data_IF_240153200042
#
_entry.id   IF_240153200042
#
_cell.length_a   1.000
_cell.length_b   1.000
_cell.length_c   1.000
_cell.angle_alpha   90.00
_cell.angle_beta   90.00
_cell.angle_gamma   90.00
#
_symmetry.space_group_name_H-M   'P 1'
#
loop_
_entity.id
_entity.type
_entity.pdbx_description
1 polymer ?
#
# COMPACT_ATOMS: atom_id res chain seq x y z
N UNK A 1 -0.66 6.64 -1.52
CA UNK A 1 -1.37 5.56 -1.72
C UNK A 1 -2.72 6.32 -2.92
N UNK A 2 -2.78 6.46 -3.96
CA UNK A 2 -3.42 7.46 -4.67
C UNK A 2 -4.07 6.60 -5.71
N UNK A 3 -5.70 7.09 -6.23
CA UNK A 3 -6.03 6.20 -7.24
C UNK A 3 -6.15 7.27 -8.85
N UNK A 4 -5.62 7.04 -9.77
CA UNK A 4 -6.16 8.12 -11.24
C UNK A 4 -5.79 6.92 -12.03
N UNK A 5 -7.09 6.69 -12.36
CA UNK A 5 -7.33 6.09 -14.30
C UNK A 5 -6.82 7.56 -15.47
N UNK A 6 -4.97 7.25 -16.22
CA UNK A 6 -5.04 8.11 -17.14
C UNK A 6 -5.12 6.76 -18.40
N UNK A 7 -6.11 6.65 -19.04
CA UNK A 7 -6.20 6.27 -20.52
C UNK A 7 -5.76 7.36 -21.79
N UNK A 8 -4.70 6.69 -22.30
CA UNK A 8 -3.87 7.50 -22.92
C UNK A 8 -4.46 7.01 -24.02
N UNK A 9 -5.74 7.68 -24.56
CA UNK A 9 -6.53 8.40 -26.07
C UNK A 9 -6.71 9.55 -26.56
N UNK A 10 -6.36 10.36 -27.45
CA UNK A 10 -6.80 11.32 -27.51
C UNK A 10 -8.09 11.51 -27.51
N UNK A 11 -9.23 12.33 -26.83
CA UNK A 11 -9.98 13.69 -26.69
C UNK A 11 -10.11 14.47 -25.45
N UNK A 12 -10.73 15.51 -25.73
CA UNK A 12 -10.67 16.33 -24.89
C UNK A 12 -11.67 16.12 -23.05
N UNK A 13 -11.28 15.65 -22.41
CA UNK A 13 -11.67 15.40 -21.08
C UNK A 13 -11.10 15.84 -19.83
N UNK A 14 -11.31 16.52 -19.43
CA UNK A 14 -10.71 17.36 -18.08
C UNK A 14 -10.33 16.23 -17.02
N UNK A 15 -8.89 16.49 -16.19
CA UNK A 15 -8.08 16.32 -15.77
C UNK A 15 -9.04 15.45 -14.45
N UNK A 16 -9.06 14.48 -14.24
CA UNK A 16 -9.43 13.65 -13.16
C UNK A 16 -9.05 14.25 -12.06
N UNK A 17 -10.54 14.56 -11.17
CA UNK A 17 -9.86 14.97 -10.13
C UNK A 17 -9.27 13.83 -8.75
N UNK A 18 -8.32 14.35 -7.93
CA UNK A 18 -7.49 12.81 -7.24
C UNK A 18 -8.89 12.57 -6.22
N UNK A 19 -8.81 11.02 -5.86
CA UNK A 19 -9.49 10.70 -4.93
C UNK A 19 -11.07 10.89 -5.04
N UNK A 20 -11.54 10.91 -6.44
CA UNK A 20 -13.13 10.82 -6.77
C UNK A 20 -12.69 9.69 -8.02
N UNK A 21 -14.18 8.96 -7.67
CA UNK A 21 -14.38 7.70 -8.83
C UNK A 21 -15.02 8.38 -9.90
N UNK A 22 -14.78 8.05 -11.06
CA UNK A 22 -15.42 8.31 -12.04
C UNK A 22 -16.75 7.47 -12.08
N UNK A 23 -17.55 8.09 -13.38
CA UNK A 23 -18.94 7.78 -13.62
C UNK A 23 -18.76 6.33 -13.83
N UNK A 24 -18.04 5.50 -14.13
CA UNK A 24 -17.85 4.49 -14.83
C UNK A 24 -17.32 3.25 -13.36
N UNK A 25 -16.49 4.15 -12.81
CA UNK A 25 -16.12 3.47 -11.49
C UNK A 25 -16.92 3.49 -10.46
N UNK A 26 -17.78 4.37 -9.80
CA UNK A 26 -18.77 4.60 -9.36
C UNK A 26 -20.02 2.81 -9.78
N UNK A 27 -20.52 2.71 -11.07
CA UNK A 27 -21.06 2.04 -11.32
C UNK A 27 -20.35 0.30 -11.43
N UNK A 28 -19.23 -0.31 -11.33
CA UNK A 28 -18.54 -1.01 -11.27
C UNK A 28 -18.17 -1.65 -10.21
N UNK A 29 -18.79 -0.52 -8.90
CA UNK A 29 -18.51 -0.60 -7.81
C UNK A 29 -17.67 -0.54 -6.76
N UNK A 30 -17.12 0.45 -7.58
CA UNK A 30 -15.78 1.00 -6.70
C UNK A 30 -15.90 1.32 -5.29
N UNK A 31 -15.32 1.29 -4.58
CA UNK A 31 -14.72 2.27 -3.55
C UNK A 31 -14.14 3.26 -2.72
N UNK A 32 -13.85 4.81 -2.46
CA UNK A 32 -12.53 4.90 -1.93
C UNK A 32 -12.39 4.93 -0.70
N UNK A 33 -11.17 4.39 -0.51
CA UNK A 33 -10.27 3.60 1.09
C UNK A 33 -10.05 5.15 1.45
N UNK A 34 -9.57 5.93 0.81
CA UNK A 34 -9.30 7.13 1.10
C UNK A 34 -10.04 8.42 0.48
N UNK A 35 -10.15 9.07 0.84
CA UNK A 35 -11.28 10.50 0.64
C UNK A 35 -10.31 11.69 0.25
N UNK A 36 -8.49 11.76 0.33
CA UNK A 36 -8.07 12.81 -0.04
C UNK A 36 -7.83 13.92 0.72
N UNK A 37 -8.33 13.72 2.58
CA UNK A 37 -8.36 15.02 2.68
C UNK A 37 -8.15 14.08 4.51
N UNK A 38 -8.55 13.12 5.06
CA UNK A 38 -8.80 12.50 6.15
C UNK A 38 -8.35 10.71 6.45
N UNK A 39 -8.17 10.02 7.26
CA UNK A 39 -7.20 9.03 7.56
C UNK A 39 -9.03 8.58 8.29
N UNK A 40 -9.92 8.76 7.86
CA UNK A 40 -11.65 8.26 8.25
C UNK A 40 -11.12 6.25 7.68
N UNK A 41 -11.60 5.33 8.18
CA UNK A 41 -11.44 4.18 7.86
C UNK A 41 -9.95 3.49 7.75
N UNK A 42 -9.08 4.18 8.48
CA UNK A 42 -7.93 4.31 8.48
C UNK A 42 -7.45 4.11 10.33
N UNK A 43 -6.72 3.21 10.87
CA UNK A 43 -6.05 3.23 12.20
C UNK A 43 -4.40 2.56 11.98
N UNK A 44 -4.11 2.93 13.17
CA UNK A 44 -2.96 1.86 13.54
C UNK A 44 -3.50 0.57 13.43
N UNK A 45 -2.15 -0.39 13.28
CA UNK A 45 -1.92 -1.64 13.60
C UNK A 45 -2.23 -1.99 15.21
N UNK A 46 -2.91 -2.84 15.33
CA UNK A 46 -2.93 -2.67 17.26
C UNK A 46 -3.50 -2.00 18.19
N UNK A 47 -3.88 -1.03 17.44
CA UNK A 47 -4.18 0.52 17.94
C UNK A 47 -5.28 0.60 17.34
N UNK A 48 -6.30 1.78 18.15
CA UNK A 48 -7.27 2.30 17.85
C UNK A 48 -7.76 3.65 17.41
N UNK A 49 -6.24 4.22 17.15
CA UNK A 49 -5.38 5.43 16.30
C UNK A 49 -4.84 5.48 15.83
N UNK A 50 -4.65 6.99 14.82
CA UNK A 50 -3.74 6.57 13.95
C UNK A 50 -2.24 7.47 14.44
N UNK A 51 -0.99 6.96 14.55
CA UNK A 51 0.40 7.75 14.65
C UNK A 51 0.26 8.83 14.28
N UNK A 52 -0.23 9.90 14.42
CA UNK A 52 0.06 11.19 13.90
C UNK A 52 0.95 11.93 13.36
N UNK A 53 2.37 11.27 13.87
CA UNK A 53 3.85 11.40 13.99
C UNK A 53 4.99 10.64 13.05
N UNK A 54 3.65 9.32 12.89
CA UNK A 54 4.36 9.03 11.40
C UNK A 54 3.08 8.73 10.32
N UNK A 55 1.82 9.08 10.74
CA UNK A 55 1.09 9.08 9.60
C UNK A 55 0.37 10.07 8.54
N UNK A 56 0.70 10.33 7.67
CA UNK A 56 -0.13 12.24 7.52
C UNK A 56 -0.81 12.27 5.92
N UNK A 57 -1.64 12.88 6.16
CA UNK A 57 -2.58 13.33 4.83
C UNK A 57 -1.88 14.93 4.55
N UNK A 58 -1.24 14.67 3.31
CA UNK A 58 -0.48 15.88 2.60
C UNK A 58 -0.55 16.11 1.54
N UNK A 59 -1.19 17.03 0.59
CA UNK A 59 -1.66 16.80 -0.83
C UNK A 59 -2.56 16.09 -1.22
N UNK A 60 -3.27 15.58 -0.66
CA UNK A 60 -4.43 14.24 -1.28
C UNK A 60 -3.90 13.19 -1.27
N UNK A 61 -2.68 12.78 -0.42
CA UNK A 61 -2.12 11.68 0.02
C UNK A 61 -2.02 11.29 1.31
N UNK A 62 -2.04 10.17 1.63
CA UNK A 62 -1.08 9.32 2.82
C UNK A 62 0.02 9.55 2.46
N UNK A 63 0.70 10.12 3.55
CA UNK A 63 2.11 9.86 3.76
C UNK A 63 2.76 9.44 5.13
N UNK A 64 3.61 8.37 4.80
CA UNK A 64 4.63 7.96 5.70
C UNK A 64 5.86 9.57 6.46
N UNK A 65 5.62 9.42 7.53
CA UNK A 65 6.83 10.47 7.59
C UNK A 65 8.22 9.67 8.23
N UNK A 66 9.16 10.42 7.55
CA UNK A 66 10.58 9.62 7.70
C UNK A 66 10.84 9.63 8.40
N UNK A 67 11.43 8.63 8.79
CA UNK A 67 12.10 8.50 10.74
C UNK A 67 13.16 9.50 11.02
N UNK A 68 13.39 9.84 10.43
CA UNK A 68 14.49 10.83 10.43
C UNK A 68 13.47 12.14 11.18
N UNK A 69 12.48 12.66 10.41
CA UNK A 69 11.63 13.44 10.96
C UNK A 69 10.50 13.17 12.10
N UNK A 70 10.51 11.71 12.60
CA UNK A 70 9.82 11.51 13.83
C UNK A 70 10.35 12.35 14.91
N UNK A 71 9.58 12.74 15.81
CA UNK A 71 10.13 13.16 17.03
C UNK A 71 10.66 11.79 17.93
N UNK A 72 11.59 12.49 19.15
CA UNK A 72 12.18 11.54 19.80
C UNK A 72 11.72 12.08 20.97
N UNK A 73 11.00 10.75 22.20
CA UNK A 73 10.84 10.96 23.79
C UNK A 73 11.93 11.98 24.01
N UNK A 74 11.27 11.77 25.49
CA UNK A 74 12.20 12.88 26.27
C UNK A 74 13.43 12.12 26.94
N UNK A 75 13.02 10.79 26.64
CA UNK A 75 14.17 9.67 26.53
C UNK A 75 15.37 9.00 25.38
N UNK A 76 15.09 10.20 24.31
CA UNK A 76 16.03 10.34 23.19
C UNK A 76 15.19 8.69 22.39
N UNK A 77 14.47 8.52 22.87
CA UNK A 77 13.77 7.16 21.64
C UNK A 77 12.67 7.72 20.75
N UNK A 78 12.60 7.16 19.37
CA UNK A 78 11.67 7.63 18.74
C UNK A 78 10.57 7.20 19.22
N UNK A 79 9.54 8.19 18.85
CA UNK A 79 8.03 7.95 19.24
C UNK A 79 7.24 6.76 18.47
N UNK A 80 6.72 5.76 19.12
CA UNK A 80 6.41 4.16 18.72
C UNK A 80 6.03 4.46 17.56
N UNK A 81 6.49 3.87 15.97
CA UNK A 81 5.47 3.42 14.74
C UNK A 81 4.42 2.90 14.47
N UNK A 82 4.47 2.08 13.49
CA UNK A 82 3.80 1.11 12.95
C UNK A 82 3.43 0.92 11.41
N UNK A 83 2.37 -0.34 10.73
CA UNK A 83 1.84 -0.22 9.72
C UNK A 83 0.94 0.65 10.08
N UNK A 84 -0.21 1.10 8.82
CA UNK A 84 -1.37 1.66 9.12
C UNK A 84 -2.29 0.85 7.88
N UNK A 85 -3.28 0.65 9.21
CA UNK A 85 -4.28 -0.42 8.66
C UNK A 85 -5.63 -0.07 8.42
N UNK A 86 -6.78 -0.95 8.00
CA UNK A 86 -8.03 -0.43 7.04
C UNK A 86 -8.56 -0.27 8.82
N UNK A 87 -9.63 0.23 9.10
CA UNK A 87 -10.52 -0.74 10.30
C UNK A 87 -11.71 -1.21 9.38
N UNK A 88 -11.90 -1.57 8.59
CA UNK A 88 -12.58 -3.00 7.63
C UNK A 88 -12.05 -4.23 7.50
N UNK A 89 -12.26 -5.07 7.57
CA UNK A 89 -11.31 -5.89 6.62
C UNK A 89 -12.23 -6.38 5.04
N UNK A 90 -11.45 -6.87 4.44
CA UNK A 90 -12.41 -7.39 3.30
C UNK A 90 -11.32 -8.77 2.61
N UNK A 91 -12.41 -9.49 2.12
CA UNK A 91 -11.88 -10.94 1.91
C UNK A 91 -11.21 -10.96 0.28
N UNK A 92 -12.34 -11.07 -0.78
CA UNK A 92 -12.07 -11.01 -2.08
C UNK A 92 -12.39 -9.49 -2.62
N UNK A 93 -11.52 -9.30 -3.23
CA UNK A 93 -11.42 -7.97 -3.54
C UNK A 93 -9.95 -7.47 -5.13
N UNK A 94 -10.99 -6.37 -5.66
CA UNK A 94 -9.61 -6.31 -6.50
C UNK A 94 -9.30 -4.16 -5.67
N UNK A 95 -7.91 -4.19 -5.46
CA UNK A 95 -7.62 -2.88 -4.64
C UNK A 95 -6.36 -2.50 -5.99
N UNK A 96 -6.75 -1.26 -6.54
CA UNK A 96 -6.27 -0.36 -7.08
C UNK A 96 -5.12 0.95 -6.46
N UNK A 97 -4.19 1.05 -6.44
CA UNK A 97 -3.27 1.81 -5.46
C UNK A 97 -2.41 2.80 -6.67
N UNK A 98 -1.85 4.04 -6.53
CA UNK A 98 -0.60 4.86 -6.84
C UNK A 98 -0.12 5.31 -5.67
N UNK A 99 1.39 4.97 -6.01
CA UNK A 99 2.24 5.34 -5.06
C UNK A 99 3.61 6.01 -5.59
N UNK A 100 4.15 6.96 -4.54
CA UNK A 100 5.72 7.37 -5.58
C UNK A 100 6.22 7.29 -3.59
N UNK A 101 7.37 7.12 -3.49
CA UNK A 101 8.85 7.08 -2.90
C UNK A 101 9.62 8.09 -3.03
N UNK A 102 10.72 8.39 -1.78
CA UNK A 102 11.51 8.81 -1.70
C UNK A 102 13.03 8.57 -2.69
N UNK A 103 13.54 8.89 -2.92
CA UNK A 103 15.03 8.40 -2.87
C UNK A 103 15.29 7.39 -1.67
N UNK A 104 15.84 6.19 -1.73
CA UNK A 104 16.43 5.14 -0.27
C UNK A 104 14.67 4.31 0.09
N UNK A 105 13.32 4.73 -0.38
CA UNK A 105 12.25 4.67 0.10
C UNK A 105 12.13 2.75 0.20
N UNK A 106 11.68 2.28 1.27
CA UNK A 106 11.40 0.97 1.29
C UNK A 106 9.76 1.28 1.99
N UNK A 107 9.47 0.56 1.39
CA UNK A 107 7.11 0.23 1.82
C UNK A 107 6.61 -0.97 1.42
N UNK A 108 4.98 -1.03 1.39
CA UNK A 108 4.63 -2.47 1.02
C UNK A 108 3.48 -2.11 1.10
N UNK A 109 3.04 -2.71 0.15
CA UNK A 109 0.88 -2.80 0.65
C UNK A 109 1.00 -4.40 1.23
N UNK A 110 0.29 -4.69 2.26
CA UNK A 110 0.14 -6.04 2.51
C UNK A 110 -1.40 -5.94 2.53
N UNK A 111 -1.57 -7.19 2.63
CA UNK A 111 -2.82 -8.09 2.86
C UNK A 111 -3.47 -8.71 2.97
N UNK A 112 -4.59 -9.41 3.71
CA UNK A 112 -4.38 -11.26 4.24
C UNK A 112 -4.32 -10.52 5.76
N UNK A 113 -3.87 -9.76 6.27
CA UNK A 113 -2.91 -9.61 7.58
C UNK A 113 -4.67 -9.74 8.60
N UNK A 114 -3.54 -10.53 9.28
CA UNK A 114 -4.36 -10.81 10.74
C UNK A 114 -3.44 -10.02 11.79
N UNK A 115 -4.42 -9.18 12.30
CA UNK A 115 -4.22 -8.20 13.29
C UNK A 115 -3.65 -9.36 14.91
N UNK A 116 -4.25 -10.14 14.96
CA UNK A 116 -4.00 -11.24 16.07
C UNK A 116 -3.11 -11.91 16.05
N UNK A 117 -2.21 -11.96 14.99
CA UNK A 117 -1.19 -12.76 14.74
C UNK A 117 0.05 -11.95 13.93
N UNK A 118 -0.17 -10.66 13.86
CA UNK A 118 0.89 -9.42 14.30
C UNK A 118 1.10 -9.15 15.14
N UNK A 119 0.34 -8.75 16.37
CA UNK A 119 0.37 -8.67 17.47
C UNK A 119 0.79 -9.58 18.46
N UNK A 120 0.89 -10.98 18.12
CA UNK A 120 1.39 -12.01 19.23
C UNK A 120 2.73 -12.36 18.45
N UNK A 121 2.65 -12.53 17.55
CA UNK A 121 4.06 -13.40 16.61
C UNK A 121 4.93 -12.81 15.73
N UNK A 122 4.36 -11.37 15.30
CA UNK A 122 5.01 -9.71 14.73
C UNK A 122 5.89 -9.25 15.28
N UNK A 123 6.59 -8.23 15.03
CA UNK A 123 6.99 -7.12 15.48
C UNK A 123 5.64 -6.48 15.61
N UNK A 124 5.53 -5.85 17.16
CA UNK A 124 4.47 -5.42 17.78
C UNK A 124 4.14 -4.10 17.00
N UNK A 125 2.70 -4.18 16.27
CA UNK A 125 2.56 -2.87 15.46
C UNK A 125 2.52 -3.13 14.08
N UNK A 126 3.72 -4.13 13.47
CA UNK A 126 4.10 -4.47 12.05
C UNK A 126 2.63 -5.68 11.94
N UNK A 127 2.41 -5.67 10.44
CA UNK A 127 1.43 -6.55 9.91
C UNK A 127 2.31 -7.44 9.31
N UNK A 128 1.76 -8.98 10.07
CA UNK A 128 2.06 -10.04 9.43
C UNK A 128 1.18 -10.38 8.49
N UNK A 129 1.48 -10.43 6.53
CA UNK A 129 0.24 -10.72 6.00
C UNK A 129 1.41 -10.99 4.50
N UNK A 130 0.46 -10.78 2.97
CA UNK A 130 1.40 -11.08 1.98
C UNK A 130 1.59 -9.54 1.77
N UNK A 131 2.80 -9.29 1.17
CA UNK A 131 3.05 -8.25 1.01
C UNK A 131 3.57 -7.83 -0.76
N UNK A 132 2.52 -6.93 -1.14
CA UNK A 132 3.01 -6.28 -2.29
C UNK A 132 4.08 -5.25 -2.47
N UNK A 133 5.78 -5.53 -2.60
CA UNK A 133 6.71 -4.95 -2.17
C UNK A 133 7.09 -3.39 -2.95
N UNK A 134 7.49 -2.26 -2.17
CA UNK A 134 7.32 -0.91 -3.18
C UNK A 134 9.19 -0.38 -2.62
N UNK A 135 9.98 -0.63 -3.11
CA UNK A 135 11.12 -0.36 -3.12
C UNK A 135 12.34 0.57 -4.38
N UNK A 136 13.01 1.37 -3.45
CA UNK A 136 13.95 2.02 -4.42
C UNK A 136 14.92 1.26 -5.25
N UNK A 137 14.49 0.49 -6.09
CA UNK A 137 15.27 -0.67 -6.45
C UNK A 137 16.50 -0.62 -7.04
N UNK A 138 16.54 0.54 -7.64
CA UNK A 138 17.96 0.72 -8.13
C UNK A 138 19.19 1.60 -6.93
N UNK A 139 18.43 1.86 -6.05
CA UNK A 139 19.26 2.65 -5.01
C UNK A 139 20.21 1.93 -4.48
N UNK A 140 21.59 1.90 -4.57
CA UNK A 140 23.12 1.34 -4.22
C UNK A 140 23.09 0.70 -2.33
N UNK A 141 21.84 0.97 -2.09
CA UNK A 141 21.89 -0.27 -0.92
C UNK A 141 20.70 -1.62 -1.19
N UNK A 142 20.50 -1.34 -1.86
CA UNK A 142 19.62 -2.48 -2.69
C UNK A 142 19.89 -2.91 -3.97
N UNK A 143 20.65 -2.79 -4.63
CA UNK A 143 20.61 -2.86 -6.33
C UNK A 143 21.65 -3.93 -6.61
N UNK A 144 21.11 -5.07 -6.66
CA UNK A 144 22.18 -6.37 -7.20
C UNK A 144 22.64 -6.70 -5.77
N UNK A 145 21.73 -6.81 -4.26
CA UNK A 145 21.90 -7.10 -2.99
C UNK A 145 20.95 -8.41 -2.70
N UNK A 146 20.07 -7.90 -3.39
CA UNK A 146 18.43 -8.48 -2.94
C UNK A 146 17.69 -9.56 -3.59
N UNK A 147 17.43 -10.79 -3.23
CA UNK A 147 16.50 -11.53 -3.91
C UNK A 147 15.50 -10.75 -5.01
N UNK A 148 15.61 -11.55 -5.87
CA UNK A 148 14.48 -11.59 -6.92
C UNK A 148 13.06 -10.92 -6.86
N UNK A 149 12.50 -11.81 -5.75
CA UNK A 149 11.43 -11.78 -5.02
C UNK A 149 11.46 -10.46 -3.71
N UNK A 150 12.31 -9.51 -3.88
CA UNK A 150 12.22 -8.85 -3.00
C UNK A 150 12.27 -7.09 -3.50
N UNK A 151 12.50 -7.09 -4.51
CA UNK A 151 12.25 -5.94 -5.50
C UNK A 151 11.08 -5.71 -5.52
N UNK A 152 10.19 -4.34 -6.19
CA UNK A 152 9.17 -4.04 -6.32
C UNK A 152 8.29 -5.09 -7.22
N UNK A 153 7.19 -4.76 -6.72
CA UNK A 153 5.91 -5.46 -7.29
C UNK A 153 5.45 -7.16 -6.83
N UNK A 154 6.92 -7.41 -6.25
CA UNK A 154 7.38 -8.90 -6.04
C UNK A 154 5.76 -9.04 -4.95
N UNK A 155 5.43 -10.69 -4.46
CA UNK A 155 5.29 -10.75 -3.23
C UNK A 155 5.91 -11.21 -2.52
N UNK A 156 6.93 -10.40 -2.03
CA UNK A 156 8.10 -10.35 -1.33
C UNK A 156 8.30 -11.35 -0.20
N UNK A 157 9.42 -11.79 -0.56
CA UNK A 157 10.06 -13.22 -0.01
C UNK A 157 9.38 -14.54 -0.57
N UNK A 158 8.49 -14.69 -1.54
CA UNK A 158 7.75 -15.34 -2.23
C UNK A 158 7.68 -15.64 -3.43
N UNK A 159 7.47 -14.78 -4.53
CA UNK A 159 7.60 -14.90 -5.68
C UNK A 159 7.95 -13.55 -6.58
N UNK A 160 9.21 -13.35 -7.30
CA UNK A 160 9.52 -12.41 -8.04
C UNK A 160 8.67 -12.03 -9.01
N UNK A 161 8.19 -10.61 -9.02
CA UNK A 161 7.98 -9.81 -10.25
C UNK A 161 8.55 -10.00 -11.26
N UNK A 162 7.57 -9.46 -12.67
CA UNK A 162 7.72 -10.12 -13.76
C UNK A 162 7.57 -8.80 -14.49
N UNK A 163 8.35 -8.16 -15.98
CA UNK A 163 8.14 -7.28 -16.48
C UNK A 163 7.82 -5.93 -15.71
N UNK A 164 7.88 -5.70 -14.66
CA UNK A 164 8.00 -4.06 -14.05
C UNK A 164 8.56 -3.28 -14.85
N UNK A 165 8.12 -2.34 -14.80
CA UNK A 165 7.82 -0.54 -15.37
C UNK A 165 7.68 0.10 -14.43
N UNK A 166 9.08 0.39 -13.69
CA UNK A 166 8.76 2.15 -12.74
C UNK A 166 8.86 3.30 -13.61
N UNK A 167 8.55 4.30 -12.87
CA UNK A 167 8.54 5.41 -12.88
C UNK A 167 9.98 6.23 -12.39
N UNK A 168 10.65 7.52 -12.81
CA UNK A 168 11.35 7.80 -11.45
C UNK A 168 10.98 7.76 -10.04
N UNK A 169 11.89 7.97 -9.40
CA UNK A 169 11.58 8.46 -8.15
C UNK A 169 10.73 10.00 -7.94
N UNK A 170 10.45 9.91 -7.20
CA UNK A 170 9.40 10.98 -7.05
C UNK A 170 8.19 10.89 -7.60
N UNK A 171 8.36 10.46 -8.83
CA UNK A 171 6.78 9.94 -9.74
C UNK A 171 5.60 8.77 -8.90
N UNK A 172 4.94 8.89 -9.78
CA UNK A 172 3.50 8.46 -9.02
C UNK A 172 4.00 6.98 -10.15
N UNK A 173 3.76 6.27 -9.60
CA UNK A 173 3.56 4.56 -10.10
C UNK A 173 2.25 4.05 -10.09
N UNK A 174 1.59 3.12 -11.02
CA UNK A 174 0.35 2.77 -10.71
C UNK A 174 0.25 1.02 -10.34
N UNK A 175 -0.55 0.65 -9.70
CA UNK A 175 -0.21 -0.61 -9.10
C UNK A 175 -1.78 -1.29 -8.86
N UNK A 176 -2.08 -2.75 -8.81
CA UNK A 176 -3.21 -3.36 -8.49
C UNK A 176 -3.24 -4.58 -7.77
N UNK A 177 -3.58 -5.04 -7.19
CA UNK A 177 -3.90 -6.44 -6.16
C UNK A 177 -5.35 -6.70 -6.73
N UNK A 178 -5.21 -8.22 -6.97
CA UNK A 178 -6.35 -9.09 -6.76
C UNK A 178 -6.30 -10.10 -5.91
N UNK A 179 -6.91 -10.06 -5.24
CA UNK A 179 -7.36 -11.51 -4.69
C UNK A 179 -8.69 -12.01 -4.37
N UNK A 180 -8.67 -13.13 -4.76
CA UNK A 180 -9.84 -14.04 -5.21
C UNK A 180 -9.94 -15.49 -4.20
N UNK A 181 -11.26 -16.14 -3.43
CA UNK A 181 -11.01 -17.27 -3.70
C UNK A 181 -11.34 -18.19 -4.95
N UNK A 182 -10.31 -18.79 -5.39
CA UNK A 182 -10.55 -19.92 -6.32
C UNK A 182 -11.41 -21.45 -5.49
N UNK A 183 -12.43 -20.91 -5.99
CA UNK A 183 -13.64 -22.77 -5.48
C UNK A 183 -13.01 -23.33 -6.66
N UNK A 184 -12.48 -24.10 -6.20
CA UNK A 184 -12.10 -25.84 -6.88
C UNK A 184 -13.60 -26.27 -7.37
N UNK A 185 -14.18 -26.64 -8.35
CA UNK A 185 -15.41 -27.78 -8.10
C UNK A 185 -14.47 -28.81 -8.01
N UNK A 186 -15.24 -29.43 -6.62
CA UNK A 186 -14.82 -30.78 -6.67
C UNK A 186 -16.03 -31.55 -6.95
N UNK A 187 -15.17 -31.74 -9.21
CA UNK A 187 -16.18 -32.55 -9.40
C UNK A 187 -16.36 -34.07 -8.84
N UNK A 188 -17.57 -34.24 -8.40
CA UNK A 188 -17.99 -35.21 -7.97
C UNK A 188 -17.84 -36.56 -9.41
N UNK A 189 -16.64 -37.51 -9.11
CA UNK A 189 -16.81 -38.69 -9.48
C UNK A 189 -17.54 -39.50 -8.84
N UNK A 190 -18.38 -39.70 -9.73
CA UNK A 190 -19.76 -40.56 -9.21
C UNK A 190 -19.62 -41.75 -10.40
#
# INVERSE_FOLDING_TARGET
LTVALFLCGCNNSGKQTINTLTKKEKKEGWELLFDGKTLNGWRGLGRDDVQADHWKVEDGMIRKVNNREVPKQSDGKPVAGGDLMTVEAFDDFEFYFEWKIMPEGNSGIKYNVSEELSMTYGSRYHALGFEYQILDDNHERYAGKLKPSQYTGSLYDLFPAENVKLNPISEFNNSKIILKEIMESTGSTE
#
